data_IF_019865314841
#
_entry.id   IF_019865314841
#
_cell.length_a   1.000
_cell.length_b   1.000
_cell.length_c   1.000
_cell.angle_alpha   90.00
_cell.angle_beta   90.00
_cell.angle_gamma   90.00
#
_symmetry.space_group_name_H-M   'P 1'
#
loop_
_entity.id
_entity.type
_entity.pdbx_description
1 polymer ?
#
# COMPACT_ATOMS: atom_id res chain seq x y z
N UNK A 1 -44.63 5.87 -7.17
CA UNK A 1 -43.76 5.62 -7.81
C UNK A 1 -42.45 6.48 -7.86
N UNK A 2 -42.13 7.44 -6.95
CA UNK A 2 -40.58 7.77 -6.78
C UNK A 2 -39.63 7.54 -5.66
N UNK A 3 -40.29 6.72 -4.80
CA UNK A 3 -39.96 6.19 -3.31
C UNK A 3 -38.98 4.64 -3.17
N UNK A 4 -39.01 4.38 -5.29
CA UNK A 4 -37.94 3.03 -5.75
C UNK A 4 -36.64 3.15 -5.68
N UNK A 5 -36.37 4.58 -6.77
CA UNK A 5 -35.32 5.26 -6.65
C UNK A 5 -34.27 5.36 -5.75
N UNK A 6 -34.70 5.61 -5.00
CA UNK A 6 -33.84 5.79 -3.56
C UNK A 6 -33.53 4.41 -2.95
N UNK A 7 -34.20 3.50 -2.87
CA UNK A 7 -33.75 2.13 -2.67
C UNK A 7 -32.94 1.17 -3.30
N UNK A 8 -32.64 1.93 -4.77
CA UNK A 8 -31.89 1.04 -5.55
C UNK A 8 -30.24 1.84 -5.43
N UNK A 9 -30.23 3.16 -4.83
CA UNK A 9 -28.85 3.66 -4.52
C UNK A 9 -28.06 3.15 -3.35
N UNK A 10 -28.88 2.86 -2.00
CA UNK A 10 -28.44 2.30 -1.00
C UNK A 10 -27.81 0.76 -1.28
N UNK A 11 -28.46 0.10 -2.07
CA UNK A 11 -28.08 -1.44 -2.48
C UNK A 11 -26.51 -1.28 -3.47
N UNK A 12 -25.81 -0.84 -3.87
CA UNK A 12 -24.60 -0.65 -4.10
C UNK A 12 -23.74 -0.56 -3.19
N UNK A 13 -23.02 -1.70 -2.34
CA UNK A 13 -21.76 -1.76 -1.70
C UNK A 13 -20.72 -0.96 -2.69
N UNK A 14 -19.90 0.12 -2.14
CA UNK A 14 -19.30 0.69 -3.04
C UNK A 14 -18.00 -0.43 -2.46
N UNK A 15 -17.81 -1.19 -3.77
CA UNK A 15 -16.14 -1.79 -3.36
C UNK A 15 -15.01 -1.17 -2.64
N UNK A 16 -15.29 -0.64 -1.77
CA UNK A 16 -13.90 -0.15 -0.77
C UNK A 16 -12.72 -1.02 -1.43
N UNK A 17 -11.64 -1.29 -2.53
CA UNK A 17 -11.02 -2.03 -2.14
C UNK A 17 -9.67 -1.27 -1.24
N UNK A 18 -10.09 -1.57 -0.14
CA UNK A 18 -8.36 -0.85 0.70
C UNK A 18 -7.64 -1.82 -0.08
N UNK A 19 -6.38 -1.20 -0.69
CA UNK A 19 -5.56 -1.70 -0.94
C UNK A 19 -4.52 -2.05 0.00
N UNK A 20 -3.96 -2.99 0.12
CA UNK A 20 -2.77 -3.60 1.62
C UNK A 20 -1.26 -2.54 0.61
N UNK A 21 -1.21 -1.80 1.80
CA UNK A 21 0.17 -0.70 1.78
C UNK A 21 1.18 -1.07 3.03
N UNK A 22 2.11 -1.22 2.18
CA UNK A 22 3.49 -1.47 2.89
C UNK A 22 3.98 0.11 3.12
N UNK A 23 3.83 0.48 4.45
CA UNK A 23 3.82 1.61 5.20
C UNK A 23 4.87 1.81 6.20
N UNK A 24 5.67 3.16 6.56
CA UNK A 24 6.64 2.97 7.80
C UNK A 24 6.06 4.33 8.19
N UNK A 25 6.76 4.91 9.42
CA UNK A 25 6.66 5.90 10.17
C UNK A 25 7.03 6.88 9.75
N UNK A 26 5.83 8.16 9.47
CA UNK A 26 6.68 9.35 8.69
C UNK A 26 7.76 9.81 8.99
N UNK A 27 8.59 10.09 8.21
CA UNK A 27 9.84 11.28 8.43
C UNK A 27 9.46 12.71 8.65
N UNK A 28 9.61 13.37 9.89
CA UNK A 28 9.07 14.79 10.28
C UNK A 28 9.39 15.45 8.86
N UNK A 29 9.12 16.88 8.96
CA UNK A 29 10.02 17.55 7.84
C UNK A 29 10.78 18.57 8.69
N UNK A 30 10.72 18.15 10.33
CA UNK A 30 12.10 18.75 10.91
C UNK A 30 13.53 18.06 10.51
N UNK A 31 13.82 17.08 10.01
CA UNK A 31 14.21 16.59 9.86
C UNK A 31 15.03 15.95 8.42
N UNK A 32 16.13 15.44 8.16
CA UNK A 32 16.46 14.35 6.52
C UNK A 32 15.02 13.56 6.27
N UNK A 33 14.71 14.27 5.30
CA UNK A 33 13.36 13.08 4.39
C UNK A 33 14.41 12.57 3.41
N UNK A 34 13.62 11.60 2.81
CA UNK A 34 14.09 10.59 1.85
C UNK A 34 13.00 11.43 0.53
N UNK A 35 13.16 11.52 -0.80
CA UNK A 35 13.04 11.64 -1.79
C UNK A 35 12.53 10.28 -2.61
N UNK A 36 12.94 9.04 -2.11
CA UNK A 36 12.25 7.93 -2.54
C UNK A 36 13.11 6.74 -1.80
N UNK A 37 12.04 5.43 -2.10
CA UNK A 37 12.44 3.86 -1.91
C UNK A 37 12.96 3.22 -2.26
N UNK A 38 13.85 2.29 -2.32
CA UNK A 38 14.52 1.41 -2.94
C UNK A 38 13.84 0.15 -1.94
N UNK A 39 12.64 -1.06 -2.49
CA UNK A 39 11.98 -1.96 -2.27
C UNK A 39 12.55 -3.29 -3.24
N UNK A 40 13.16 -4.09 -2.23
CA UNK A 40 13.27 -5.46 -2.90
C UNK A 40 12.43 -6.36 -2.23
N UNK A 41 11.54 -7.17 -3.45
CA UNK A 41 10.33 -8.08 -2.75
C UNK A 41 10.64 -9.05 -3.89
N UNK A 42 10.83 -10.15 -3.27
CA UNK A 42 11.18 -11.69 -3.68
C UNK A 42 11.81 -11.69 -4.72
N UNK A 43 12.97 -10.76 -4.39
CA UNK A 43 13.84 -10.70 -5.15
C UNK A 43 14.14 -9.69 -6.57
N UNK A 44 12.96 -8.74 -6.77
CA UNK A 44 12.47 -8.06 -7.47
C UNK A 44 12.81 -6.65 -7.41
N UNK A 45 13.64 -5.59 -7.26
CA UNK A 45 13.79 -4.21 -6.82
C UNK A 45 12.50 -2.83 -7.93
N UNK A 46 11.99 -2.62 -6.87
CA UNK A 46 11.34 -1.55 -7.55
C UNK A 46 11.65 0.04 -6.85
N UNK A 47 11.27 1.00 -7.32
CA UNK A 47 11.25 2.22 -6.70
C UNK A 47 10.28 2.92 -6.70
N UNK A 48 10.01 3.69 -5.08
CA UNK A 48 8.37 4.19 -4.84
C UNK A 48 8.80 5.66 -4.50
N UNK A 49 8.69 6.54 -5.01
CA UNK A 49 8.68 8.01 -4.75
C UNK A 49 8.10 8.47 -2.95
N UNK A 50 8.97 9.29 -2.33
CA UNK A 50 8.19 9.50 -0.93
C UNK A 50 7.28 10.22 -1.08
N UNK A 51 6.09 9.33 -0.40
CA UNK A 51 4.89 9.49 0.05
C UNK A 51 4.67 11.49 0.76
N UNK A 52 4.47 12.44 0.49
CA UNK A 52 4.39 13.62 1.50
C UNK A 52 2.91 13.30 2.07
N UNK A 53 3.02 13.82 3.21
CA UNK A 53 1.48 14.25 3.89
C UNK A 53 1.64 15.36 3.68
N UNK A 54 0.27 16.23 4.35
CA UNK A 54 -0.69 17.36 4.42
C UNK A 54 0.48 18.14 5.59
N UNK A 55 1.24 17.49 6.48
CA UNK A 55 2.03 18.49 7.49
C UNK A 55 3.68 18.32 7.18
N UNK A 56 3.64 18.06 5.62
CA UNK A 56 5.06 17.74 5.24
C UNK A 56 5.92 16.91 5.56
N UNK A 57 5.43 15.85 6.34
CA UNK A 57 6.32 14.70 6.67
C UNK A 57 6.62 13.90 5.60
N UNK A 58 7.89 13.15 5.26
CA UNK A 58 7.56 12.07 4.07
C UNK A 58 6.98 10.94 4.57
N UNK A 59 6.56 9.53 3.82
CA UNK A 59 6.71 8.36 4.17
C UNK A 59 6.64 7.23 3.11
N UNK A 60 6.98 6.29 3.70
CA UNK A 60 6.92 4.88 2.53
C UNK A 60 5.34 4.81 2.27
N UNK A 61 4.92 4.97 0.88
CA UNK A 61 3.55 3.97 0.51
C UNK A 61 3.55 3.13 -0.65
N UNK A 62 3.77 1.87 -0.52
CA UNK A 62 4.10 0.81 -1.50
C UNK A 62 2.60 0.17 -2.03
N UNK A 63 2.22 -0.06 -2.73
CA UNK A 63 1.14 -0.96 -2.99
C UNK A 63 1.38 -2.52 -2.94
N UNK A 64 1.18 -3.60 -2.12
CA UNK A 64 1.17 -4.55 -1.97
C UNK A 64 0.25 -5.80 -2.68
N UNK A 65 -0.76 -4.75 -2.89
CA UNK A 65 -2.14 -5.62 -3.62
C UNK A 65 -2.03 -6.25 -4.98
N UNK A 66 -0.81 -6.36 -5.61
CA UNK A 66 -0.63 -7.27 -6.55
C UNK A 66 0.25 -8.69 -6.86
N UNK A 67 0.33 -8.63 -5.22
CA UNK A 67 1.74 -9.82 -4.59
C UNK A 67 0.33 -11.22 -4.90
N UNK A 68 1.28 -12.64 -4.96
CA UNK A 68 0.20 -13.26 -5.14
C UNK A 68 0.23 -13.37 -3.31
N UNK A 69 -0.78 -14.56 -3.04
CA UNK A 69 -0.76 -15.29 -2.10
C UNK A 69 0.32 -15.78 -1.53
N UNK A 70 0.67 -16.21 -0.33
CA UNK A 70 1.62 -16.50 -0.19
C UNK A 70 2.33 -16.00 1.10
N UNK A 71 3.84 -16.51 1.44
CA UNK A 71 4.12 -15.75 2.45
C UNK A 71 5.77 -14.67 1.61
N UNK A 72 5.90 -13.49 1.69
CA UNK A 72 6.90 -12.68 0.70
C UNK A 72 7.82 -12.19 1.95
N UNK A 73 9.11 -12.30 0.94
CA UNK A 73 9.81 -11.08 1.93
C UNK A 73 10.95 -10.28 1.08
N UNK A 74 10.86 -8.69 1.71
CA UNK A 74 11.13 -7.58 0.98
C UNK A 74 12.10 -6.75 2.03
N UNK A 75 13.15 -6.42 1.42
CA UNK A 75 14.09 -4.99 2.29
C UNK A 75 13.51 -3.81 1.71
N UNK A 76 13.90 -2.58 2.53
CA UNK A 76 13.53 -1.67 1.84
C UNK A 76 14.86 -0.72 2.56
N UNK A 77 15.02 0.32 1.95
CA UNK A 77 15.81 1.13 1.98
C UNK A 77 15.28 2.44 1.22
N UNK A 78 15.50 3.33 2.63
CA UNK A 78 15.11 5.24 2.00
C UNK A 78 16.55 5.79 1.47
N UNK A 79 16.33 6.58 0.20
CA UNK A 79 17.34 6.88 -0.34
C UNK A 79 16.60 8.55 -0.56
N UNK A 80 17.79 9.42 -0.12
CA UNK A 80 17.75 11.20 -0.52
C UNK A 80 19.16 10.92 -2.10
N UNK A 81 18.72 12.00 -3.07
CA UNK A 81 19.74 12.09 -3.89
C UNK A 81 20.08 13.37 -3.57
N UNK A 82 21.60 14.15 -3.48
CA UNK A 82 22.65 14.97 -3.40
C UNK A 82 22.52 15.97 -4.53
N UNK A 83 22.73 17.20 -4.95
CA UNK A 83 22.65 18.01 -5.56
C UNK A 83 23.42 17.66 -7.14
N UNK A 84 24.16 16.46 -7.38
CA UNK A 84 24.86 16.01 -7.96
C UNK A 84 24.57 14.89 -8.64
N UNK A 85 22.79 14.21 -7.81
CA UNK A 85 22.20 12.97 -8.09
C UNK A 85 22.49 11.65 -7.93
N UNK A 86 23.93 12.10 -7.52
CA UNK A 86 24.16 10.95 -6.56
C UNK A 86 23.44 10.18 -5.21
N UNK A 87 23.20 8.90 -5.07
CA UNK A 87 21.90 8.42 -4.10
C UNK A 87 22.51 8.13 -2.98
N UNK A 88 21.95 8.65 -1.59
CA UNK A 88 22.55 8.15 -0.19
C UNK A 88 21.32 7.31 0.16
N UNK A 89 21.71 6.55 0.27
CA UNK A 89 20.87 5.58 1.03
C UNK A 89 21.02 5.14 2.81
N UNK A 90 19.82 4.98 3.17
CA UNK A 90 19.93 4.11 4.35
C UNK A 90 20.29 2.55 4.42
N UNK A 91 20.85 2.18 5.50
CA UNK A 91 20.70 0.64 5.64
C UNK A 91 19.48 -0.23 5.22
N UNK A 92 19.82 -1.73 5.10
CA UNK A 92 18.40 -1.91 4.14
C UNK A 92 17.81 -2.67 5.24
N UNK A 93 16.65 -2.39 5.89
CA UNK A 93 15.74 -3.20 6.49
C UNK A 93 14.81 -4.10 5.96
N UNK A 94 15.34 -5.77 6.48
CA UNK A 94 14.00 -6.35 6.42
C UNK A 94 13.14 -6.77 6.75
N UNK A 95 12.26 -7.41 6.14
CA UNK A 95 10.37 -7.67 6.26
C UNK A 95 9.96 -8.59 5.90
N UNK A 96 9.22 -9.73 6.71
CA UNK A 96 8.61 -10.75 5.81
C UNK A 96 6.97 -10.32 6.13
N UNK A 97 6.20 -10.53 5.19
CA UNK A 97 4.37 -10.79 5.54
C UNK A 97 4.25 -12.19 4.91
N UNK A 98 2.35 -12.54 5.31
CA UNK A 98 2.34 -13.31 4.22
C UNK A 98 0.63 -13.23 3.62
N UNK A 99 0.25 -13.18 2.75
CA UNK A 99 -0.86 -12.68 1.88
C UNK A 99 -1.76 -13.77 2.39
N UNK A 100 -2.79 -13.37 3.10
CA UNK A 100 -3.92 -14.67 3.04
C UNK A 100 -4.32 -14.77 1.74
N UNK A 101 -5.50 -15.94 1.04
CA UNK A 101 -5.79 -16.45 0.45
C UNK A 101 -7.13 -15.82 0.37
N UNK A 102 -7.79 -15.52 -0.81
CA UNK A 102 -9.39 -14.98 -0.68
C UNK A 102 -10.40 -15.97 -0.28
N UNK A 103 -11.14 -15.30 0.53
CA UNK A 103 -12.27 -16.22 1.46
C UNK A 103 -13.23 -16.84 0.04
N UNK A 104 -14.00 -17.95 0.25
CA UNK A 104 -15.07 -18.23 -0.92
C UNK A 104 -16.04 -17.42 -0.31
N UNK A 105 -16.89 -16.81 -1.36
CA UNK A 105 -18.08 -16.01 -1.76
C UNK A 105 -19.04 -16.86 -0.53
N UNK A 106 -20.12 -16.07 0.53
CA UNK A 106 -21.02 -16.90 1.42
C UNK A 106 -21.74 -17.81 0.49
N UNK A 107 -21.55 -19.15 0.56
CA UNK A 107 -22.80 -19.43 -0.41
C UNK A 107 -23.72 -19.72 0.26
N UNK A 108 -25.35 -20.23 -0.41
CA UNK A 108 -26.39 -20.43 0.24
C UNK A 108 -27.71 -18.66 0.73
N UNK A 109 -26.76 -17.76 -0.41
CA UNK A 109 -28.10 -16.84 -0.64
C UNK A 109 -28.95 -17.13 -1.68
N UNK A 110 -30.47 -17.88 -1.03
CA UNK A 110 -31.34 -18.26 -2.08
C UNK A 110 -32.58 -16.89 -1.61
N UNK A 111 -33.17 -16.10 -2.66
CA UNK A 111 -33.88 -15.66 -2.48
C UNK A 111 -35.45 -16.92 -1.96
N UNK A 112 -36.29 -16.83 -1.02
CA UNK A 112 -37.50 -17.58 -0.82
C UNK A 112 -38.49 -17.05 -1.30
N UNK A 113 -39.74 -17.91 -2.35
CA UNK A 113 -40.64 -17.65 -2.54
C UNK A 113 -41.64 -17.68 -1.38
#
# INVERSE_FOLDING_TARGET
MKKILLLVLVLFPSVAFASPFLVCDPYPSTQTQPDYFIIVLDGKTYSSSAFSNPDGSKQLKFDVGFVSSGSHSLTVKACKEDANGIPWCSDEVPFAFERPSAVAPPGGLKLSK
#
